data_IF_200487197161
#
_entry.id   IF_200487197161
#
_cell.length_a   1.000
_cell.length_b   1.000
_cell.length_c   1.000
_cell.angle_alpha   90.00
_cell.angle_beta   90.00
_cell.angle_gamma   90.00
#
_symmetry.space_group_name_H-M   'P 1'
#
loop_
_entity.id
_entity.type
_entity.pdbx_description
1 polymer ?
#
# COMPACT_ATOMS: atom_id res chain seq x y z
N UNK A 1 3.88 16.61 10.26
CA UNK A 1 4.27 15.45 10.07
C UNK A 1 5.72 14.88 8.92
N UNK A 2 6.82 14.38 9.71
CA UNK A 2 7.59 13.79 8.63
C UNK A 2 8.03 12.46 8.63
N UNK A 3 8.06 11.74 7.08
CA UNK A 3 8.13 10.91 6.92
C UNK A 3 9.53 10.44 6.40
N UNK A 4 9.93 9.31 6.48
CA UNK A 4 11.17 8.68 5.70
C UNK A 4 11.51 8.05 4.51
N UNK A 5 11.49 8.38 3.78
CA UNK A 5 12.09 8.00 2.31
C UNK A 5 13.32 6.67 2.54
N UNK A 6 13.34 5.68 1.55
CA UNK A 6 14.73 5.00 1.13
C UNK A 6 15.18 5.82 -0.07
N UNK A 7 16.57 5.97 0.37
CA UNK A 7 17.56 6.93 -0.78
C UNK A 7 17.04 6.95 -2.46
N UNK A 8 16.55 5.98 -2.89
CA UNK A 8 15.98 5.61 -4.46
C UNK A 8 14.58 6.17 -4.77
N UNK A 9 13.87 5.35 -3.52
CA UNK A 9 12.19 6.25 -3.27
C UNK A 9 12.36 7.69 -3.14
N UNK A 10 13.10 8.78 -2.59
CA UNK A 10 13.39 9.85 -2.40
C UNK A 10 13.82 10.26 -3.39
N UNK A 11 14.64 9.73 -4.47
CA UNK A 11 15.54 10.31 -5.67
C UNK A 11 14.20 9.92 -6.89
N UNK A 12 13.68 9.48 -6.72
CA UNK A 12 12.32 9.11 -7.72
C UNK A 12 11.40 9.90 -7.75
N UNK A 13 10.69 10.43 -6.11
CA UNK A 13 10.11 11.26 -5.99
C UNK A 13 10.57 12.48 -5.73
N UNK A 14 11.58 12.95 -6.19
CA UNK A 14 12.10 14.19 -6.95
C UNK A 14 12.15 14.35 -8.42
N UNK A 15 12.25 13.29 -8.94
CA UNK A 15 12.47 13.52 -10.38
C UNK A 15 11.01 13.90 -10.72
N UNK A 16 10.06 12.85 -10.15
CA UNK A 16 8.80 12.94 -10.46
C UNK A 16 7.70 14.02 -10.53
N UNK A 17 8.37 15.30 -8.98
CA UNK A 17 7.70 16.21 -8.78
C UNK A 17 8.56 17.38 -9.49
N UNK A 18 9.38 16.68 -9.75
CA UNK A 18 10.18 18.03 -10.65
C UNK A 18 9.49 17.93 -12.44
N UNK A 19 9.34 16.89 -12.83
CA UNK A 19 8.29 16.65 -13.76
C UNK A 19 7.26 17.30 -13.84
N UNK A 20 6.46 17.52 -12.82
CA UNK A 20 5.13 18.43 -12.76
C UNK A 20 5.45 19.44 -12.29
N UNK A 21 6.45 20.14 -11.84
CA UNK A 21 6.77 21.52 -11.36
C UNK A 21 6.29 21.65 -10.33
N UNK A 22 5.76 20.80 -9.25
CA UNK A 22 5.66 20.06 -7.93
C UNK A 22 6.55 20.44 -7.06
N UNK A 23 6.50 20.53 -5.34
CA UNK A 23 7.54 20.48 -4.41
C UNK A 23 6.91 18.77 -4.01
N UNK A 24 8.03 18.28 -3.52
CA UNK A 24 7.93 16.94 -3.20
C UNK A 24 7.14 16.62 -2.85
N UNK A 25 6.67 16.96 -1.16
CA UNK A 25 5.60 17.05 -0.52
C UNK A 25 4.38 17.11 -0.86
N UNK A 26 4.16 18.00 -1.77
CA UNK A 26 2.94 18.11 -2.50
C UNK A 26 2.27 16.66 -3.46
N UNK A 27 4.10 15.97 -4.16
CA UNK A 27 3.79 15.43 -4.98
C UNK A 27 3.40 14.12 -4.32
N UNK A 28 4.21 14.06 -3.14
CA UNK A 28 3.79 12.53 -2.57
C UNK A 28 2.64 12.73 -2.18
N UNK A 29 1.66 13.47 -1.33
CA UNK A 29 0.24 13.96 -0.72
C UNK A 29 -0.38 13.11 -1.93
N UNK A 30 -0.23 14.09 -3.02
CA UNK A 30 -1.47 13.53 -3.75
C UNK A 30 -1.61 11.88 -4.67
N UNK A 31 -0.23 11.54 -4.21
CA UNK A 31 -0.13 10.04 -4.58
C UNK A 31 -0.29 8.90 -3.39
N UNK A 32 -0.18 9.96 -2.03
CA UNK A 32 -1.00 9.06 -0.79
C UNK A 32 -2.94 9.42 -1.26
N UNK A 33 -2.76 10.46 -1.28
CA UNK A 33 -4.62 10.55 -1.64
C UNK A 33 -5.33 9.70 -3.00
N UNK A 34 -4.61 9.06 -3.88
CA UNK A 34 -4.74 8.31 -5.02
C UNK A 34 -5.05 6.85 -4.46
N UNK A 35 -3.68 6.53 -3.40
CA UNK A 35 -3.70 5.13 -2.85
C UNK A 35 -4.95 5.00 -2.29
N UNK A 36 -5.18 6.20 -1.37
CA UNK A 36 -5.88 5.76 -0.10
C UNK A 36 -7.47 5.76 -0.43
N UNK A 37 -7.62 6.16 -1.50
CA UNK A 37 -9.13 6.40 -2.06
C UNK A 37 -9.10 4.72 -2.78
N UNK A 38 -8.13 3.81 -3.14
CA UNK A 38 -8.29 2.65 -3.54
C UNK A 38 -8.49 1.92 -2.44
N UNK A 39 -9.94 1.01 -2.39
CA UNK A 39 -10.48 -0.31 -1.97
C UNK A 39 -8.92 -0.97 -1.63
N UNK A 40 -8.69 -0.44 -0.39
CA UNK A 40 -7.56 -1.91 0.13
C UNK A 40 -7.93 -3.16 0.31
N UNK A 41 -7.29 -3.93 -0.68
CA UNK A 41 -8.13 -5.17 -1.07
C UNK A 41 -7.03 -5.80 0.58
N UNK A 42 -7.84 -6.24 1.75
CA UNK A 42 -7.48 -7.41 2.52
C UNK A 42 -7.07 -8.26 1.88
N UNK A 43 -5.50 -8.21 2.04
CA UNK A 43 -5.15 -9.77 1.03
C UNK A 43 -5.51 -10.91 2.90
N UNK A 44 -6.58 -11.30 3.15
CA UNK A 44 -6.82 -12.32 3.45
C UNK A 44 -8.37 -12.79 4.36
N UNK A 45 -9.12 -13.28 3.10
CA UNK A 45 -10.38 -13.81 3.19
C UNK A 45 -9.94 -15.28 2.82
N UNK A 46 -8.77 -16.15 3.00
CA UNK A 46 -8.79 -17.26 3.35
C UNK A 46 -9.96 -17.83 4.14
N UNK A 47 -11.25 -18.40 3.68
CA UNK A 47 -12.43 -18.72 4.42
C UNK A 47 -11.26 -20.01 4.80
N UNK A 48 -11.10 -20.35 6.27
CA UNK A 48 -10.55 -21.38 6.88
C UNK A 48 -11.28 -22.92 6.53
N UNK A 49 -11.47 -23.02 5.28
CA UNK A 49 -12.32 -23.90 4.62
C UNK A 49 -11.51 -24.87 4.85
N UNK A 50 -10.91 -25.58 5.53
CA UNK A 50 -10.30 -27.05 5.93
C UNK A 50 -9.68 -27.29 7.09
N UNK A 51 -11.14 -27.19 8.39
CA UNK A 51 -10.86 -28.04 9.61
C UNK A 51 -12.01 -29.13 9.72
N UNK A 52 -11.37 -30.02 8.51
CA UNK A 52 -12.44 -31.39 8.72
C UNK A 52 -12.88 -31.72 9.83
N UNK A 53 -14.64 -31.92 9.85
CA UNK A 53 -15.11 -32.72 10.89
C UNK A 53 -15.43 -34.08 10.46
N UNK A 54 -14.36 -34.68 10.44
CA UNK A 54 -14.93 -36.23 10.53
C UNK A 54 -13.94 -37.72 10.83
N UNK A 55 -14.32 -37.51 12.48
CA UNK A 55 -14.15 -39.15 13.17
C UNK A 55 -14.85 -38.99 14.05
N UNK A 56 -16.02 -39.58 13.33
CA UNK A 56 -16.99 -40.55 13.85
C UNK A 56 -16.22 -42.32 13.46
N UNK A 57 -15.85 -42.71 14.36
CA UNK A 57 -15.53 -44.35 14.03
C UNK A 57 -14.83 -44.63 15.63
N UNK A 58 -15.46 -45.16 16.51
CA UNK A 58 -15.34 -46.62 17.34
C UNK A 58 -16.24 -46.10 18.34
#
# INVERSE_FOLDING_TARGET
MTIYLERDLETRAKAAAKARGLSVSHWVAQLIEQHSSAPRREASDVPASEAEPQRRSA
#
